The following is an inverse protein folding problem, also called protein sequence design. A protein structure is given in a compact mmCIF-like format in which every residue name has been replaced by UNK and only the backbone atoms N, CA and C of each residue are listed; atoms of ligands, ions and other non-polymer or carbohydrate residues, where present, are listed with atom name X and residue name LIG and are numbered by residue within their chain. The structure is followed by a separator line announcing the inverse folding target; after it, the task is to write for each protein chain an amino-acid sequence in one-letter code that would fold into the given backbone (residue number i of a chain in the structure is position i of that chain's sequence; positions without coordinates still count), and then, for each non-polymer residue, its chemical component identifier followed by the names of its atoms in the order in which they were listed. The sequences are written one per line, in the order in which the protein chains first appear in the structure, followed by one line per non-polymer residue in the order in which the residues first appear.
data_IF_003816256203
#
_entry.id   IF_003816256203
#
_cell.length_a   1.000
_cell.length_b   1.000
_cell.length_c   1.000
_cell.angle_alpha   90.00
_cell.angle_beta   90.00
_cell.angle_gamma   90.00
#
_symmetry.space_group_name_H-M   'P 1'
#
loop_
_entity.id
_entity.type
_entity.pdbx_description
1 polymer ?
#
# COMPACT_ATOMS: atom_id res chain seq x y z
N UNK A 1 8.92 -9.81 6.38
CA UNK A 1 8.99 -8.89 5.90
C UNK A 1 8.50 -7.72 7.10
N UNK A 2 9.25 -6.97 8.08
CA UNK A 2 8.71 -5.99 8.99
C UNK A 2 7.11 -5.94 9.12
N UNK A 3 6.44 -5.87 10.13
CA UNK A 3 5.34 -4.96 10.55
C UNK A 3 5.66 -3.61 10.10
N UNK A 4 4.13 -3.28 9.58
CA UNK A 4 4.12 -1.31 9.55
C UNK A 4 3.74 -0.82 10.63
N UNK A 5 3.70 -1.43 11.90
CA UNK A 5 3.64 -0.85 13.12
C UNK A 5 4.95 -1.07 13.64
N UNK A 6 6.14 -1.77 13.98
CA UNK A 6 7.30 -1.70 14.40
C UNK A 6 7.86 -0.79 13.09
N UNK A 7 7.94 -0.58 11.89
CA UNK A 7 8.71 0.22 11.08
C UNK A 7 8.17 1.60 11.48
N UNK A 8 7.10 2.07 11.68
CA UNK A 8 6.68 3.34 12.36
C UNK A 8 7.24 3.63 13.66
N UNK A 9 6.99 2.81 14.49
CA UNK A 9 7.47 2.60 15.81
C UNK A 9 8.86 3.39 16.04
N UNK A 10 9.62 2.43 14.80
CA UNK A 10 10.85 2.74 14.41
C UNK A 10 11.45 4.09 14.02
N UNK A 11 10.97 4.72 13.26
CA UNK A 11 11.02 5.81 12.52
C UNK A 11 10.37 7.14 12.53
N UNK A 12 10.19 7.84 13.03
CA UNK A 12 9.10 8.95 12.73
C UNK A 12 9.14 9.76 11.08
N UNK A 13 10.40 9.63 10.62
CA UNK A 13 10.64 9.98 9.68
C UNK A 13 9.61 9.56 8.26
N UNK A 14 9.12 8.00 8.77
CA UNK A 14 8.27 7.12 7.93
C UNK A 14 6.83 7.80 7.60
N UNK A 15 6.04 7.67 7.01
CA UNK A 15 4.45 8.38 6.94
C UNK A 15 3.81 7.23 6.38
N UNK A 16 2.39 7.24 6.91
CA UNK A 16 1.34 6.78 6.86
C UNK A 16 0.30 6.70 6.03
N UNK A 17 -0.39 6.31 5.12
CA UNK A 17 -1.20 6.47 4.03
C UNK A 17 -2.44 6.35 5.18
N UNK A 18 -3.62 7.01 4.23
CA UNK A 18 -4.90 7.38 4.71
C UNK A 18 -5.38 5.92 5.19
N UNK A 19 -5.92 6.26 6.43
CA UNK A 19 -6.61 4.90 6.96
C UNK A 19 -7.87 4.28 6.52
N UNK A 20 -8.30 4.95 5.53
CA UNK A 20 -9.56 4.27 4.82
C UNK A 20 -9.06 3.67 3.79
N UNK A 21 -7.64 3.38 3.03
CA UNK A 21 -7.17 2.79 1.84
C UNK A 21 -6.57 1.33 2.62
N UNK A 22 -8.04 0.57 2.23
CA UNK A 22 -7.65 -0.92 2.76
C UNK A 22 -7.41 -1.87 2.12
N UNK A 23 -7.21 -3.50 2.30
CA UNK A 23 -6.53 -4.56 1.81
C UNK A 23 -8.35 -4.93 1.40
N UNK A 24 -8.55 -5.19 0.15
CA UNK A 24 -9.61 -5.82 -0.21
C UNK A 24 -10.12 -7.63 0.08
N UNK A 25 -8.66 -8.16 0.34
CA UNK A 25 -8.30 -9.46 1.12
C UNK A 25 -7.17 -9.17 2.20
N UNK A 26 -8.11 -9.27 3.21
CA UNK A 26 -6.94 -9.35 4.40
C UNK A 26 -5.92 -10.44 4.70
N UNK A 27 -4.41 -10.39 5.42
CA UNK A 27 -3.53 -11.35 5.62
C UNK A 27 -2.64 -11.09 4.60
N UNK A 28 -2.69 -10.03 3.59
CA UNK A 28 -1.12 -9.90 2.38
C UNK A 28 -0.94 -8.91 2.68
N UNK A 29 0.66 -9.14 2.70
CA UNK A 29 1.47 -8.38 3.03
C UNK A 29 2.41 -8.12 1.43
N UNK A 30 3.12 -6.89 1.31
CA UNK A 30 3.81 -6.89 0.24
C UNK A 30 5.05 -5.39 0.74
N UNK A 31 5.81 -5.13 -0.07
CA UNK A 31 6.52 -4.54 -0.13
C UNK A 31 7.37 -4.28 -1.50
N UNK A 32 7.51 -3.01 -2.12
CA UNK A 32 8.09 -2.59 -3.00
C UNK A 32 8.13 -1.14 -3.40
N UNK A 33 8.89 -0.83 -4.28
CA UNK A 33 8.94 0.47 -5.20
C UNK A 33 7.70 1.37 -6.01
N UNK A 34 7.88 2.29 -5.34
CA UNK A 34 6.93 3.01 -6.02
C UNK A 34 6.45 3.48 -7.68
N UNK A 35 5.57 3.40 -8.00
CA UNK A 35 5.48 4.16 -9.31
C UNK A 35 3.82 4.46 -9.62
N UNK A 36 3.89 6.00 -9.70
CA UNK A 36 2.66 6.76 -9.31
C UNK A 36 1.78 7.05 -10.76
N UNK A 37 0.61 6.94 -10.22
CA UNK A 37 -0.58 7.80 -10.98
C UNK A 37 -1.76 8.58 -10.60
N UNK A 38 -1.64 9.56 -10.79
CA UNK A 38 -2.71 10.06 -10.72
C UNK A 38 -3.95 10.45 -11.62
N UNK A 39 -5.64 10.27 -11.02
CA UNK A 39 -6.67 9.51 -12.33
C UNK A 39 -7.29 10.83 -12.56
N UNK A 40 -7.15 11.54 -11.73
CA UNK A 40 -8.09 12.84 -12.60
C UNK A 40 -9.14 12.71 -13.04
N UNK A 41 -10.63 11.87 -12.38
CA UNK A 41 -11.50 10.78 -12.73
C UNK A 41 -11.15 10.33 -14.53
N UNK A 42 -9.94 9.92 -14.66
CA UNK A 42 -9.80 9.03 -16.60
C UNK A 42 -9.25 7.84 -16.20
N UNK A 43 -9.16 6.60 -16.57
CA UNK A 43 -8.64 5.21 -16.84
C UNK A 43 -7.29 5.64 -17.51
N UNK A 44 -6.86 6.55 -18.22
CA UNK A 44 -5.38 6.68 -19.26
C UNK A 44 -4.11 7.13 -18.06
N UNK A 45 -4.62 7.70 -17.40
CA UNK A 45 -2.81 7.56 -16.26
C UNK A 45 -2.70 6.53 -15.48
N UNK A 46 -3.61 5.54 -15.30
CA UNK A 46 -3.61 4.48 -14.72
C UNK A 46 -3.02 3.32 -15.37
N UNK A 47 -3.48 3.22 -16.52
CA UNK A 47 -2.93 2.17 -18.23
C UNK A 47 -1.53 2.71 -17.96
N UNK A 48 -1.25 3.82 -18.63
CA UNK A 48 0.06 4.72 -18.86
C UNK A 48 0.92 4.26 -17.65
N UNK A 49 0.46 4.56 -16.56
CA UNK A 49 1.62 3.88 -15.53
C UNK A 49 2.11 2.36 -15.35
N UNK A 50 0.81 1.69 -15.17
CA UNK A 50 0.86 0.22 -15.55
C UNK A 50 1.76 0.06 -16.69
N UNK A 51 2.29 0.69 -17.80
CA UNK A 51 2.91 -0.31 -18.73
C UNK A 51 4.31 0.14 -18.37
N UNK A 52 4.65 1.19 -17.43
CA UNK A 52 6.12 1.26 -17.03
C UNK A 52 6.28 0.50 -15.79
N UNK A 53 5.87 0.11 -15.54
CA UNK A 53 5.98 -0.34 -13.78
C UNK A 53 7.03 -2.04 -14.36
N UNK A 54 7.51 -2.14 -13.55
CA UNK A 54 8.21 -3.57 -13.34
C UNK A 54 7.99 -4.54 -12.19
N UNK A 55 8.72 -5.96 -12.31
CA UNK A 55 7.82 -6.84 -11.15
C UNK A 55 8.71 -6.39 -10.12
N UNK A 56 7.72 -6.50 -9.01
CA UNK A 56 8.16 -5.65 -7.46
C UNK A 56 7.49 -4.74 -7.35
N UNK A 57 7.36 -3.79 -8.58
CA UNK A 57 6.93 -2.32 -7.98
C UNK A 57 5.63 -2.61 -7.64
N UNK A 58 4.84 -1.36 -6.67
CA UNK A 58 3.43 -0.93 -6.53
C UNK A 58 3.71 -0.05 -7.28
N UNK A 59 2.47 -0.22 -7.78
CA UNK A 59 1.53 0.88 -8.64
C UNK A 59 0.15 1.39 -7.38
N UNK A 60 0.86 2.90 -6.98
CA UNK A 60 0.14 3.89 -6.53
C UNK A 60 -0.84 4.58 -7.09
N UNK A 61 -2.08 4.75 -7.10
CA UNK A 61 -2.90 5.71 -7.49
C UNK A 61 -3.58 6.60 -7.01
N UNK A 62 -3.20 7.77 -6.90
CA UNK A 62 -4.45 8.94 -6.46
C UNK A 62 -5.37 9.07 -7.29
N UNK A 63 -6.60 8.48 -6.90
CA UNK A 63 -8.02 8.61 -7.04
C UNK A 63 -9.01 9.38 -6.18
N UNK A 64 -8.68 10.03 -5.34
CA UNK A 64 -9.52 10.55 -4.20
C UNK A 64 -10.63 11.73 -4.65
N UNK A 65 -10.42 12.10 -5.38
CA UNK A 65 -11.38 13.35 -5.80
C UNK A 65 -12.28 12.83 -6.98
N UNK A 66 -12.51 11.34 -7.17
CA UNK A 66 -13.26 10.99 -7.78
C UNK A 66 -14.52 9.46 -6.98
N UNK A 67 -15.77 9.58 -7.36
CA UNK A 67 -16.89 8.82 -7.14
C UNK A 67 -16.70 7.50 -8.30
N UNK A 68 -15.95 7.28 -8.70
CA UNK A 68 -16.30 5.93 -9.72
C UNK A 68 -14.57 5.27 -9.82
N UNK A 69 -14.77 4.15 -10.14
CA UNK A 69 -13.41 2.86 -10.18
C UNK A 69 -12.85 3.13 -11.31
N UNK A 70 -11.54 3.65 -10.97
CA UNK A 70 -10.44 3.92 -11.45
C UNK A 70 -9.48 2.61 -11.97
N UNK A 71 -9.87 1.17 -11.45
CA UNK A 71 -9.41 -0.12 -11.25
C UNK A 71 -10.29 -1.08 -11.24
N UNK A 72 -9.90 -2.19 -11.56
CA UNK A 72 -11.20 -3.51 -11.18
C UNK A 72 -9.74 -4.60 -11.69
N UNK A 73 -10.74 -5.85 -12.07
CA UNK A 73 -10.00 -7.31 -12.41
C UNK A 73 -9.01 -6.90 -13.41
N UNK A 74 -9.70 -6.42 -14.57
CA UNK A 74 -8.18 -6.09 -16.00
C UNK A 74 -7.26 -5.93 -15.26
N UNK A 75 -7.20 -4.31 -13.91
CA UNK A 75 -5.41 -3.88 -14.07
C UNK A 75 -5.12 -4.59 -13.14
N UNK A 76 -6.11 -5.35 -12.17
CA UNK A 76 -5.20 -6.08 -11.05
C UNK A 76 -4.71 -7.40 -11.88
N UNK A 77 -5.24 -8.26 -12.74
CA UNK A 77 -4.83 -9.08 -13.77
C UNK A 77 -3.61 -9.16 -14.67
N UNK A 78 -3.59 -7.76 -15.21
CA UNK A 78 -2.07 -7.16 -15.74
C UNK A 78 -1.19 -6.86 -14.95
N UNK A 79 -1.47 -6.04 -13.60
CA UNK A 79 -0.59 -5.47 -12.62
C UNK A 79 0.07 -7.57 -12.12
N UNK A 80 -0.75 -8.39 -11.82
CA UNK A 80 -0.22 -9.46 -11.10
C UNK A 80 0.40 -10.07 -12.36
N UNK A 81 0.28 -10.15 -14.02
CA UNK A 81 1.01 -10.62 -14.75
C UNK A 81 2.38 -10.05 -15.11
N UNK A 82 2.07 -8.88 -14.91
CA UNK A 82 3.59 -7.76 -14.79
C UNK A 82 4.28 -7.98 -13.44
N UNK A 83 4.17 -9.30 -12.28
CA UNK A 83 4.86 -9.53 -11.18
C UNK A 83 4.88 -8.10 -10.22
N UNK A 84 3.80 -7.41 -10.29
CA UNK A 84 3.77 -6.11 -9.85
C UNK A 84 3.40 -7.16 -8.32
N UNK A 85 4.02 -6.35 -6.84
CA UNK A 85 4.07 -6.48 -5.50
C UNK A 85 2.97 -5.70 -4.55
N UNK A 86 2.20 -4.81 -5.27
CA UNK A 86 0.84 -4.18 -4.97
C UNK A 86 0.42 -3.73 -5.71
N UNK A 87 -1.14 -3.55 -6.27
CA UNK A 87 -2.07 -2.28 -6.46
C UNK A 87 -2.83 -1.64 -5.42
N UNK A 88 -2.20 -0.35 -5.04
CA UNK A 88 -2.79 0.65 -3.67
C UNK A 88 -3.63 1.45 -4.90
N UNK A 89 -5.15 1.80 -3.98
CA UNK A 89 -5.31 3.09 -4.98
C UNK A 89 -6.41 3.86 -3.78
N UNK A 90 -6.28 5.46 -3.89
CA UNK A 90 -6.97 6.03 -3.03
C UNK A 90 -7.87 6.35 -3.78
N UNK A 91 -8.86 5.36 -3.70
CA UNK A 91 -9.89 5.85 -4.49
C UNK A 91 -10.62 5.00 -4.63
N UNK A 92 -12.00 4.49 -5.46
CA UNK A 92 -12.51 3.28 -5.58
C UNK A 92 -12.35 2.11 -7.01
N UNK A 93 -12.51 1.05 -6.44
CA UNK A 93 -12.19 0.12 -7.25
C UNK A 93 -13.49 -0.77 -7.31
N UNK A 94 -13.31 -1.83 -8.56
CA UNK A 94 -14.51 -2.71 -8.64
C UNK A 94 -14.35 -4.13 -9.30
N UNK A 95 -15.10 -5.00 -9.53
CA UNK A 95 -15.08 -6.47 -9.54
C UNK A 95 -14.50 -6.99 -8.08
N UNK A 96 -14.79 -6.62 -7.08
CA UNK A 96 -13.93 -7.13 -6.09
C UNK A 96 -14.07 -9.09 -5.82
N UNK A 97 -15.37 -9.57 -5.83
CA UNK A 97 -15.10 -10.95 -6.08
C UNK A 97 -14.27 -11.43 -6.75
N UNK A 98 -13.88 -11.17 -7.98
CA UNK A 98 -12.99 -11.65 -8.47
C UNK A 98 -11.49 -11.22 -8.26
N UNK A 99 -11.29 -10.50 -8.13
CA UNK A 99 -9.82 -9.12 -7.46
C UNK A 99 -9.80 -10.14 -6.26
N UNK A 100 -10.45 -10.53 -5.47
CA UNK A 100 -10.41 -11.20 -4.38
C UNK A 100 -9.55 -12.65 -4.70
N UNK A 101 -9.42 -13.41 -6.06
CA UNK A 101 -9.36 -14.32 -6.11
C UNK A 101 -8.11 -14.46 -6.52
N UNK A 102 -7.22 -13.27 -7.09
CA UNK A 102 -6.27 -12.90 -7.81
C UNK A 102 -5.33 -12.89 -6.46
N UNK A 103 -4.07 -13.56 -6.56
CA UNK A 103 -2.98 -13.40 -5.61
C UNK A 103 -2.16 -12.21 -5.41
N UNK A 104 -2.19 -11.09 -6.29
CA UNK A 104 -1.51 -9.72 -6.25
C UNK A 104 -2.50 -8.96 -4.82
N UNK A 105 -1.70 -8.72 -3.97
CA UNK A 105 -2.67 -7.57 -3.07
C UNK A 105 -2.75 -6.45 -3.76
N UNK A 106 -4.26 -5.97 -3.38
CA UNK A 106 -5.01 -4.90 -3.96
C UNK A 106 -5.89 -4.31 -2.75
N UNK A 107 -5.18 -2.81 -2.44
CA UNK A 107 -5.74 -2.01 -1.33
C UNK A 107 -6.40 -0.87 -2.08
N UNK A 108 -7.99 -0.33 -1.19
CA UNK A 108 -8.60 0.81 -2.03
C UNK A 108 -9.71 1.47 -0.89
N UNK A 109 -9.70 2.58 -1.15
CA UNK A 109 -10.35 3.05 -0.09
C UNK A 109 -12.32 3.01 -0.35
N UNK A 110 -12.59 2.17 -1.37
CA UNK A 110 -13.85 1.75 -1.72
C UNK A 110 -14.10 1.12 -2.50
N UNK A 111 -15.40 0.88 -2.98
CA UNK A 111 -15.87 0.10 -4.22
C UNK A 111 -16.84 1.35 -5.28
N UNK A 112 -16.80 0.95 -6.45
CA UNK A 112 -18.19 1.34 -7.39
C UNK A 112 -18.33 0.72 -8.21
N UNK A 113 -19.61 0.45 -8.94
CA UNK A 113 -19.67 -0.73 -10.00
C UNK A 113 -19.31 0.27 -11.38
N UNK A 114 -19.56 1.49 -11.38
CA UNK A 114 -19.76 2.14 -12.73
C UNK A 114 -17.87 2.45 -12.51
N UNK A 115 -17.42 2.85 -13.66
CA UNK A 115 -15.76 2.99 -13.75
C UNK A 115 -16.03 4.65 -14.79
N UNK A 116 -14.71 5.14 -14.99
CA UNK A 116 -14.14 6.51 -15.64
C UNK A 116 -13.77 5.62 -16.83
N UNK A 117 -14.26 6.90 -18.01
CA UNK A 117 -13.76 6.68 -19.75
C UNK A 117 -12.01 6.74 -19.53
N UNK A 118 -11.15 6.90 -20.83
CA UNK A 118 -9.67 6.41 -20.43
C UNK A 118 -9.56 7.61 -21.84
N UNK A 119 -9.45 8.37 -21.67
CA UNK A 119 -9.37 9.98 -23.06
C UNK A 119 -7.92 11.33 -22.44
N UNK A 120 -7.92 11.11 -21.51
CA UNK A 120 -7.33 12.23 -20.84
C UNK A 120 -5.55 11.47 -21.26
N UNK A 121 -4.92 12.82 -21.51
CA UNK A 121 -3.44 12.59 -21.51
C UNK A 121 -2.72 12.35 -20.30
N UNK A 122 -2.27 11.63 -20.28
CA UNK A 122 -1.71 11.22 -18.60
C UNK A 122 0.12 11.93 -18.60
N UNK A 123 -0.22 12.42 -17.35
CA UNK A 123 1.42 12.74 -16.74
C UNK A 123 1.92 11.47 -16.07
N UNK A 124 2.94 11.21 -17.14
CA UNK A 124 4.48 10.72 -16.62
C UNK A 124 4.19 10.20 -14.71
N UNK A 125 3.93 9.78 -14.24
CA UNK A 125 4.72 9.18 -12.46
C UNK A 125 4.88 10.59 -11.94
N UNK A 126 3.61 11.58 -11.68
CA UNK A 126 3.83 13.04 -11.33
C UNK A 126 3.92 12.19 -9.30
N UNK A 127 4.65 13.46 -8.35
CA UNK A 127 4.20 13.11 -7.05
C UNK A 127 2.62 13.67 -6.81
N UNK A 128 2.03 12.85 -5.98
CA UNK A 128 1.42 12.76 -5.09
C UNK A 128 0.96 12.78 -3.77
N UNK A 129 -0.31 13.73 -3.83
CA UNK A 129 -0.65 14.21 -2.07
C UNK A 129 -2.13 13.11 -2.30
N UNK A 130 -1.69 12.01 -0.75
CA UNK A 130 -2.94 11.42 -0.88
C UNK A 130 -3.12 11.46 0.85
N UNK A 131 -3.91 12.55 1.33
CA UNK A 131 -4.71 13.40 2.23
C UNK A 131 -3.49 13.97 3.36
N UNK A 132 -2.66 14.77 2.84
CA UNK A 132 -1.70 15.35 2.73
C UNK A 132 -0.26 14.38 2.92
N UNK A 133 -0.48 13.63 2.70
CA UNK A 133 0.81 12.71 2.44
C UNK A 133 1.51 12.15 1.17
N UNK A 134 2.58 12.94 1.48
CA UNK A 134 3.49 12.74 -0.15
C UNK A 134 3.73 11.72 -0.21
N UNK A 135 3.93 11.06 -1.75
CA UNK A 135 4.16 9.76 -1.95
C UNK A 135 4.89 10.18 -3.46
N UNK A 136 6.09 10.18 -3.61
CA UNK A 136 6.94 10.19 -4.51
C UNK A 136 7.51 8.73 -5.67
N UNK A 137 7.10 8.80 -7.07
CA UNK A 137 8.00 7.88 -7.64
C UNK A 137 9.45 7.42 -7.02
N UNK A 138 9.56 6.11 -7.07
CA UNK A 138 10.51 5.77 -6.36
C UNK A 138 10.90 5.55 -4.89
N UNK A 139 9.54 6.12 -3.82
CA UNK A 139 9.69 5.86 -2.54
C UNK A 139 9.43 3.81 -2.63
N UNK A 140 9.81 3.59 -1.37
CA UNK A 140 9.54 2.51 -0.96
C UNK A 140 8.01 2.40 -0.28
N UNK A 141 7.81 1.26 -0.38
CA UNK A 141 5.95 1.40 0.63
C UNK A 141 6.06 0.01 0.96
N UNK A 142 5.22 -0.31 2.01
CA UNK A 142 5.03 -1.65 2.94
C UNK A 142 3.34 -1.23 3.52
N UNK A 143 3.15 -2.79 3.04
CA UNK A 143 1.45 -2.52 3.82
C UNK A 143 1.58 -4.08 4.17
N UNK A 144 0.43 -4.13 5.06
CA UNK A 144 -0.14 -5.29 6.02
C UNK A 144 -1.58 -4.70 6.50
N UNK A 145 -2.37 -5.24 7.01
CA UNK A 145 -3.58 -5.30 7.45
C UNK A 145 -3.91 -4.58 8.68
N UNK A 146 -2.64 -3.44 9.20
CA UNK A 146 -3.05 -2.51 9.93
C UNK A 146 -2.85 -1.08 8.77
N UNK A 147 -2.09 -1.08 7.58
CA UNK A 147 -2.34 -0.08 6.56
C UNK A 147 -1.13 -0.19 6.26
N UNK A 148 -0.32 1.05 5.61
CA UNK A 148 0.30 1.59 4.27
C UNK A 148 1.25 2.52 4.79
N UNK A 149 2.92 2.39 4.75
CA UNK A 149 3.92 2.85 4.70
C UNK A 149 4.55 3.22 3.92
N UNK A 150 4.76 4.42 3.81
CA UNK A 150 5.64 4.93 2.65
C UNK A 150 6.84 5.97 3.18
N UNK A 151 7.81 5.86 2.61
CA UNK A 151 8.89 6.49 2.65
C UNK A 151 10.28 6.32 1.83
N UNK A 152 11.35 7.12 1.53
CA UNK A 152 12.70 7.07 1.27
C UNK A 152 13.43 5.31 1.42
N UNK A 153 14.17 5.17 0.65
CA UNK A 153 15.22 3.97 0.66
C UNK A 153 16.06 3.82 2.21
N UNK A 154 16.36 5.24 1.97
CA UNK A 154 17.00 6.01 2.97
C UNK A 154 16.78 6.12 4.66
N UNK A 155 15.32 6.33 4.59
CA UNK A 155 13.80 5.94 5.83
C UNK A 155 14.35 5.01 5.94
N UNK A 156 13.55 3.70 5.43
CA UNK A 156 13.99 2.33 5.33
C UNK A 156 14.71 2.00 6.31
N UNK A 157 15.66 2.12 5.32
CA UNK A 157 17.54 1.65 5.80
C UNK A 157 17.86 1.92 7.24
N UNK A 158 17.17 3.43 7.51
CA UNK A 158 17.36 3.64 9.25
C UNK A 158 16.76 3.70 10.08
N UNK A 159 15.56 2.54 9.34
CA UNK A 159 14.43 2.10 10.83
C UNK A 159 14.37 0.63 10.89
N UNK A 160 15.20 -0.25 9.60
CA UNK A 160 15.32 -1.43 9.63
C UNK A 160 16.14 -2.29 11.33
N UNK A 161 17.26 -1.65 11.56
CA UNK A 161 17.91 -2.15 12.75
C UNK A 161 16.92 -2.08 13.87
N UNK A 162 16.14 -0.59 14.29
CA UNK A 162 15.58 -0.81 15.07
C UNK A 162 14.17 -1.49 15.38
N UNK A 163 13.39 -1.28 14.25
CA UNK A 163 12.11 -2.23 14.15
C UNK A 163 12.46 -3.82 14.15
N UNK A 164 13.73 -4.33 13.96
CA UNK A 164 13.65 -5.95 14.06
C UNK A 164 13.89 -6.01 15.81
N UNK A 165 14.48 -4.95 16.30
CA UNK A 165 14.59 -4.86 17.92
C UNK A 165 13.27 -4.57 18.51
N UNK A 166 12.08 -3.90 17.85
CA UNK A 166 10.85 -4.15 18.44
C UNK A 166 10.27 -5.43 18.32
N UNK A 167 10.36 -5.82 17.15
CA UNK A 167 9.27 -6.88 16.48
C UNK A 167 10.21 -8.43 17.87
N UNK A 168 11.31 -8.37 17.57
CA UNK A 168 11.49 -9.42 18.79
C UNK A 168 12.00 -9.07 20.08
N UNK A 169 11.43 -8.25 21.02
CA UNK A 169 11.28 -7.68 22.44
C UNK A 169 9.80 -7.96 22.34
N UNK A 170 8.80 -7.66 21.20
CA UNK A 170 7.37 -7.76 21.38
C UNK A 170 6.82 -9.17 21.22
N UNK A 171 7.62 -10.39 20.44
CA UNK A 171 7.65 -11.37 20.30
C UNK A 171 8.20 -12.03 21.80
N UNK A 172 9.09 -11.78 22.22
CA UNK A 172 9.65 -12.13 23.86
C UNK A 172 8.48 -11.91 24.81
N UNK A 173 7.75 -10.74 24.78
CA UNK A 173 7.12 -10.35 25.65
C UNK A 173 5.59 -11.27 25.42
N UNK A 174 5.34 -11.42 24.32
CA UNK A 174 4.22 -12.03 23.87
C UNK A 174 4.33 -13.65 24.55
N UNK A 175 4.96 -13.97 23.81
CA UNK A 175 5.58 -15.44 24.25
C UNK A 175 5.50 -15.89 26.14
N UNK A 176 5.77 -14.28 26.94
CA UNK A 176 6.14 -14.20 27.97
C UNK A 176 4.32 -14.57 28.93
N UNK A 177 3.57 -13.72 27.89
CA UNK A 177 2.44 -13.48 28.78
C UNK A 177 1.63 -14.96 28.11
N UNK A 178 1.78 -15.57 26.94
CA UNK A 178 1.40 -16.63 26.99
C UNK A 178 1.74 -18.00 27.78
N UNK A 179 2.35 -17.77 28.18
CA UNK A 179 3.27 -18.49 29.13
C UNK A 179 2.72 -18.20 30.35
N UNK A 180 1.57 -17.26 30.90
CA UNK A 180 0.74 -17.10 32.23
C UNK A 180 1.21 -15.95 32.57
N UNK A 181 2.15 -15.11 32.40
CA UNK A 181 2.97 -13.84 33.23
C UNK A 181 1.99 -12.59 32.80
N UNK A 182 1.76 -11.75 34.15
CA UNK A 182 0.56 -10.87 33.43
C UNK A 182 1.43 -9.50 32.84
N UNK A 183 1.07 -9.27 31.92
CA UNK A 183 1.76 -7.90 30.67
C UNK A 183 1.88 -6.84 31.89
N UNK A 184 1.10 -6.37 32.69
CA UNK A 184 1.70 -5.34 33.73
C UNK A 184 2.99 -5.85 34.66
N UNK A 185 3.09 -6.64 35.01
CA UNK A 185 4.37 -7.38 35.62
C UNK A 185 6.44 -6.47 34.71
N UNK A 186 5.65 -6.29 33.22
CA UNK A 186 6.82 -5.42 32.93
C UNK A 186 6.49 -4.04 32.37
N UNK A 187 5.75 -3.84 33.08
CA UNK A 187 5.39 -1.77 33.18
C UNK A 187 5.57 -1.23 34.69
N UNK A 188 6.47 -1.23 34.73
CA UNK A 188 7.01 -1.19 36.61
C UNK A 188 7.84 0.57 35.90
#
# INVERSE_FOLDING_TARGET
TLSTTSLIDAAPALRVLPHEIRPIVPGRRFAGRVVTARADRDLRPVIAALRTTEAGDVLVVDASDGERAVAGELFASEAQRRGLAALVVSGRTRDTATVAKLAIPVWSSGFAPNAYAATAEPVANPVLDMGGVRVAPGDLIVGDDDGLVVGTAQEFEAALPRAREIEDRESALQQTILGGSSLFDHFS
#
